data_IF_447306361027
#
_entry.id   IF_447306361027
#
_cell.length_a   1.000
_cell.length_b   1.000
_cell.length_c   1.000
_cell.angle_alpha   90.00
_cell.angle_beta   90.00
_cell.angle_gamma   90.00
#
_symmetry.space_group_name_H-M   'P 1'
#
loop_
_entity.id
_entity.type
_entity.pdbx_description
1 polymer ?
#
# COMPACT_ATOMS: atom_id res chain seq x y z
N UNK A 1 -22.32 22.57 3.86
CA UNK A 1 -22.27 20.90 3.43
C UNK A 1 -23.26 20.66 4.15
N UNK A 2 -24.21 21.30 5.25
CA UNK A 2 -25.25 20.73 6.42
C UNK A 2 -26.53 20.67 5.45
N UNK A 3 -26.52 20.32 4.70
CA UNK A 3 -28.08 20.55 3.37
C UNK A 3 -27.76 19.14 3.31
N UNK A 4 -26.79 18.39 2.99
CA UNK A 4 -26.77 16.67 2.78
C UNK A 4 -27.53 15.56 3.86
N UNK A 5 -28.56 15.52 2.76
CA UNK A 5 -29.72 14.18 3.53
C UNK A 5 -28.50 13.19 3.64
N UNK A 6 -28.81 12.85 4.64
CA UNK A 6 -27.92 11.61 5.71
C UNK A 6 -27.59 10.14 4.37
N UNK A 7 -28.90 9.67 3.75
CA UNK A 7 -28.75 9.25 2.56
C UNK A 7 -27.53 9.31 1.30
N UNK A 8 -27.66 10.68 1.22
CA UNK A 8 -27.02 11.30 0.14
C UNK A 8 -25.05 11.31 0.57
N UNK A 9 -25.24 11.88 1.92
CA UNK A 9 -23.71 12.02 2.71
C UNK A 9 -23.11 10.64 2.23
N UNK A 10 -24.01 8.86 3.17
CA UNK A 10 -23.47 7.96 2.77
C UNK A 10 -22.81 7.30 1.64
N UNK A 11 -24.04 7.90 0.50
CA UNK A 11 -23.64 7.36 -0.31
C UNK A 11 -22.19 8.21 -1.22
N UNK A 12 -22.41 9.40 -1.10
CA UNK A 12 -20.94 9.54 -1.15
C UNK A 12 -19.07 9.16 -0.90
N UNK A 13 -20.10 9.53 0.69
CA UNK A 13 -19.02 7.98 1.30
C UNK A 13 -18.42 7.22 0.85
N UNK A 14 -19.48 6.17 0.69
CA UNK A 14 -19.16 4.85 -0.35
C UNK A 14 -18.55 4.91 -1.78
N UNK A 15 -19.12 6.15 -2.61
CA UNK A 15 -18.58 6.46 -4.08
C UNK A 15 -16.96 6.41 -3.87
N UNK A 16 -16.49 7.20 -2.52
CA UNK A 16 -15.00 7.47 -2.41
C UNK A 16 -13.94 6.18 -1.95
N UNK A 17 -14.86 5.66 -1.13
CA UNK A 17 -14.45 4.16 -0.68
C UNK A 17 -14.07 3.18 -1.90
N UNK A 18 -15.35 2.93 -2.55
CA UNK A 18 -15.31 2.02 -3.76
C UNK A 18 -13.92 2.25 -4.81
N UNK A 19 -13.17 3.72 -4.80
CA UNK A 19 -11.75 3.79 -5.30
C UNK A 19 -11.26 3.34 -4.46
N UNK A 20 -11.15 3.35 -3.34
CA UNK A 20 -10.58 2.96 -2.29
C UNK A 20 -10.30 1.17 -2.82
N UNK A 21 -11.33 0.54 -2.86
CA UNK A 21 -11.41 -0.70 -2.91
C UNK A 21 -10.79 -1.41 -4.50
N UNK A 22 -11.15 -0.23 -5.72
CA UNK A 22 -10.48 -0.64 -6.93
C UNK A 22 -8.44 -0.16 -6.77
N UNK A 23 -8.39 0.82 -5.81
CA UNK A 23 -7.18 0.72 -5.37
C UNK A 23 -6.12 -0.16 -5.08
N UNK A 24 -6.95 -1.08 -3.71
CA UNK A 24 -6.53 -2.00 -3.54
C UNK A 24 -6.50 -3.42 -4.44
N UNK A 25 -7.47 -3.82 -4.84
CA UNK A 25 -7.35 -4.78 -6.34
C UNK A 25 -6.44 -4.45 -7.08
N UNK A 26 -6.23 -3.10 -7.77
CA UNK A 26 -4.64 -2.83 -8.77
C UNK A 26 -3.60 -3.25 -8.04
N UNK A 27 -3.46 -2.97 -6.66
CA UNK A 27 -1.77 -2.84 -6.10
C UNK A 27 -1.43 -4.76 -5.97
N UNK A 28 -2.73 -5.20 -5.42
CA UNK A 28 -2.49 -6.98 -4.30
C UNK A 28 -2.74 -7.92 -5.30
N UNK A 29 -3.85 -7.86 -6.15
CA UNK A 29 -4.49 -8.80 -7.24
C UNK A 29 -2.68 -9.18 -7.80
N UNK A 30 -2.24 -8.34 -8.58
CA UNK A 30 -1.00 -8.93 -9.28
C UNK A 30 0.14 -10.05 -8.28
N UNK A 31 -0.03 -9.83 -7.16
CA UNK A 31 0.92 -10.88 -6.11
C UNK A 31 0.19 -11.96 -6.55
N UNK A 32 -0.93 -12.19 -6.65
CA UNK A 32 -2.22 -13.75 -7.08
C UNK A 32 -2.23 -14.01 -8.10
N UNK A 33 -1.54 -13.50 -9.56
CA UNK A 33 -1.49 -14.04 -10.66
C UNK A 33 -0.35 -13.64 -11.67
N UNK A 34 1.08 -14.08 -10.82
CA UNK A 34 2.43 -13.08 -11.34
C UNK A 34 2.71 -14.64 -12.26
N UNK A 35 2.34 -15.57 -11.76
CA UNK A 35 2.53 -16.98 -13.30
C UNK A 35 1.93 -16.71 -14.18
N UNK A 36 0.86 -17.11 -13.96
CA UNK A 36 -0.40 -16.21 -15.27
C UNK A 36 0.04 -15.21 -16.42
N UNK A 37 0.35 -13.84 -15.59
CA UNK A 37 1.26 -12.77 -16.51
C UNK A 37 2.39 -13.20 -16.56
N UNK A 38 3.45 -14.16 -16.61
CA UNK A 38 4.59 -14.24 -16.63
C UNK A 38 4.52 -15.28 -17.86
N UNK A 39 3.36 -16.55 -18.08
CA UNK A 39 2.87 -17.19 -18.78
C UNK A 39 2.95 -16.58 -19.98
N UNK A 40 2.11 -15.20 -20.23
CA UNK A 40 1.56 -14.43 -21.19
C UNK A 40 1.88 -13.87 -21.77
N UNK A 41 2.69 -12.56 -21.07
CA UNK A 41 4.02 -11.68 -21.47
C UNK A 41 5.07 -11.74 -22.08
N UNK A 42 5.89 -13.27 -21.32
CA UNK A 42 7.10 -13.64 -21.10
C UNK A 42 7.09 -14.93 -21.74
N UNK A 43 6.47 -15.82 -22.72
CA UNK A 43 6.28 -16.94 -22.80
C UNK A 43 7.83 -17.54 -23.27
N UNK A 44 8.49 -16.90 -23.59
CA UNK A 44 9.66 -17.84 -24.32
C UNK A 44 10.50 -17.90 -23.08
N UNK A 45 10.54 -16.69 -21.90
CA UNK A 45 11.53 -16.96 -21.08
C UNK A 45 10.57 -17.88 -19.89
N UNK A 46 9.62 -18.03 -19.98
CA UNK A 46 8.70 -18.75 -19.27
C UNK A 46 9.19 -20.22 -19.30
N UNK A 47 8.79 -20.73 -20.96
CA UNK A 47 9.31 -21.54 -21.21
C UNK A 47 10.80 -22.21 -21.01
N UNK A 48 12.07 -21.54 -20.97
CA UNK A 48 13.30 -21.51 -20.30
C UNK A 48 13.10 -22.07 -18.91
N UNK A 49 12.75 -21.00 -17.93
CA UNK A 49 12.39 -20.81 -17.00
C UNK A 49 11.90 -19.84 -15.97
N UNK A 50 10.52 -20.89 -15.62
CA UNK A 50 9.50 -20.29 -14.94
C UNK A 50 10.09 -19.31 -13.86
N UNK A 51 10.45 -19.84 -12.68
CA UNK A 51 12.01 -18.82 -11.47
C UNK A 51 11.77 -17.47 -12.53
N UNK A 52 12.37 -17.68 -13.70
CA UNK A 52 13.02 -16.20 -13.79
C UNK A 52 12.20 -14.99 -14.73
N UNK A 53 11.48 -16.03 -15.23
CA UNK A 53 9.73 -15.51 -16.08
C UNK A 53 9.19 -14.67 -14.66
N UNK A 54 9.04 -15.35 -13.91
CA UNK A 54 8.16 -15.18 -12.48
C UNK A 54 8.81 -14.17 -11.77
N UNK A 55 10.41 -14.07 -11.53
CA UNK A 55 10.81 -12.78 -10.93
C UNK A 55 10.40 -11.74 -11.94
N UNK A 56 10.89 -11.49 -13.51
CA UNK A 56 11.04 -10.69 -14.31
C UNK A 56 9.54 -10.15 -14.16
N UNK A 57 8.65 -10.79 -14.15
CA UNK A 57 6.94 -10.43 -14.08
C UNK A 57 7.00 -9.43 -12.75
N UNK A 58 6.94 -9.76 -11.66
CA UNK A 58 7.26 -9.33 -10.22
C UNK A 58 8.14 -7.66 -10.44
N UNK A 59 8.29 -6.69 -11.66
CA UNK A 59 9.07 -5.64 -12.19
C UNK A 59 7.70 -4.73 -12.64
N UNK A 60 6.62 -5.31 -12.53
CA UNK A 60 5.52 -4.73 -12.64
C UNK A 60 4.66 -4.09 -11.34
N UNK A 61 4.91 -4.86 -10.46
CA UNK A 61 4.40 -4.55 -8.97
C UNK A 61 5.29 -3.33 -8.54
N UNK A 62 6.80 -3.61 -8.76
CA UNK A 62 7.72 -2.52 -8.75
C UNK A 62 7.63 -1.24 -9.44
N UNK A 63 7.02 -1.17 -10.74
CA UNK A 63 6.73 -0.02 -11.79
C UNK A 63 5.49 0.52 -11.21
N UNK A 64 4.11 -0.04 -10.91
CA UNK A 64 3.51 0.61 -10.13
C UNK A 64 3.63 1.71 -8.95
N UNK A 65 4.01 0.63 -8.24
CA UNK A 65 4.61 1.40 -6.70
C UNK A 65 5.71 2.93 -6.66
N UNK A 66 6.69 2.66 -7.52
CA UNK A 66 7.48 4.11 -8.36
C UNK A 66 6.37 4.72 -8.50
N UNK A 67 5.50 4.49 -9.79
CA UNK A 67 4.34 5.40 -10.00
C UNK A 67 3.87 6.30 -9.04
N UNK A 68 3.32 5.47 -7.64
CA UNK A 68 2.49 5.77 -6.30
C UNK A 68 3.89 6.90 -5.89
N UNK A 69 5.31 6.48 -6.04
CA UNK A 69 6.33 7.42 -5.11
C UNK A 69 6.97 9.08 -5.88
N UNK A 70 6.35 8.88 -6.96
CA UNK A 70 6.75 9.78 -8.05
C UNK A 70 5.04 10.70 -8.23
N UNK A 71 4.10 10.05 -8.22
CA UNK A 71 3.10 10.88 -8.17
C UNK A 71 2.42 11.14 -7.29
N UNK A 72 2.26 10.95 -6.12
CA UNK A 72 2.43 11.54 -4.96
C UNK A 72 2.40 12.99 -4.58
N UNK A 73 3.79 13.21 -4.60
CA UNK A 73 4.16 14.34 -4.48
C UNK A 73 4.26 15.44 -5.88
N UNK A 74 4.06 15.08 -6.91
CA UNK A 74 4.12 15.62 -7.89
C UNK A 74 2.83 16.41 -8.46
N UNK A 75 1.23 15.21 -8.42
CA UNK A 75 0.50 15.79 -8.36
C UNK A 75 0.02 16.32 -7.12
N UNK A 76 0.30 16.41 -6.12
CA UNK A 76 -0.39 17.19 -4.64
C UNK A 76 0.46 18.60 -5.16
N UNK A 77 1.31 18.64 -5.82
CA UNK A 77 1.89 19.94 -6.10
C UNK A 77 1.14 20.63 -7.14
N UNK A 78 1.18 19.99 -8.36
CA UNK A 78 0.28 20.73 -9.33
C UNK A 78 -0.92 20.99 -8.89
N UNK A 79 -1.41 19.99 -8.64
CA UNK A 79 -3.05 20.23 -8.18
C UNK A 79 -3.56 21.18 -6.62
N UNK A 80 -3.04 21.40 -6.20
CA UNK A 80 -2.98 22.15 -4.69
C UNK A 80 -3.75 22.81 -4.88
N UNK A 81 -4.40 23.81 -5.84
CA UNK A 81 -5.35 24.57 -6.14
C UNK A 81 -6.42 24.22 -6.67
N UNK A 82 -6.30 23.18 -7.17
CA UNK A 82 -7.91 21.96 -7.98
C UNK A 82 -9.17 22.11 -6.37
N UNK A 83 -10.26 22.26 -7.14
CA UNK A 83 -11.52 21.87 -6.33
C UNK A 83 -11.46 20.28 -5.97
N UNK A 84 -11.57 20.12 -4.89
CA UNK A 84 -11.28 18.40 -4.52
C UNK A 84 -12.07 17.43 -5.00
N UNK A 85 -12.98 17.61 -5.46
CA UNK A 85 -14.28 16.48 -6.43
C UNK A 85 -13.55 16.58 -7.88
N UNK A 86 -13.17 17.60 -8.60
CA UNK A 86 -12.68 17.64 -9.86
C UNK A 86 -11.29 16.70 -9.87
N UNK A 87 -10.39 17.03 -8.83
CA UNK A 87 -8.99 16.27 -8.77
C UNK A 87 -9.39 15.12 -8.64
N UNK A 88 -10.70 14.48 -7.77
CA UNK A 88 -10.66 13.18 -7.93
C UNK A 88 -11.31 12.27 -8.87
N UNK A 89 -12.38 12.71 -9.40
CA UNK A 89 -12.62 12.62 -11.11
C UNK A 89 -11.22 12.33 -11.96
N UNK A 90 -10.33 13.90 -11.91
CA UNK A 90 -9.33 13.20 -12.57
C UNK A 90 -8.17 12.32 -12.36
N UNK A 91 -8.22 11.72 -11.04
CA UNK A 91 -7.52 10.92 -10.71
C UNK A 91 -8.64 9.41 -10.99
N UNK A 92 -9.32 9.31 -10.69
CA UNK A 92 -10.20 8.40 -10.98
C UNK A 92 -9.86 7.81 -12.64
N UNK A 93 -10.22 9.04 -13.41
CA UNK A 93 -10.11 8.77 -14.85
C UNK A 93 -8.46 8.22 -14.85
N UNK A 94 -7.73 8.63 -15.01
CA UNK A 94 -5.93 8.10 -15.11
C UNK A 94 -6.19 6.61 -14.21
N UNK A 95 -6.68 6.21 -13.39
CA UNK A 95 -6.98 4.83 -12.94
C UNK A 95 -7.59 3.91 -13.94
N UNK A 96 -8.68 4.19 -14.40
CA UNK A 96 -9.63 3.88 -15.45
C UNK A 96 -8.22 3.29 -16.28
N UNK A 97 -8.02 4.23 -17.39
CA UNK A 97 -7.26 4.48 -18.33
C UNK A 97 -5.93 3.62 -18.38
N UNK A 98 -5.02 3.87 -17.32
CA UNK A 98 -3.93 3.13 -16.92
C UNK A 98 -3.80 1.43 -16.52
N UNK A 99 -5.30 1.00 -15.68
CA UNK A 99 -5.53 -0.23 -15.25
C UNK A 99 -6.41 -0.39 -16.71
N UNK A 100 -6.64 0.08 -17.61
CA UNK A 100 -7.49 -1.03 -18.89
C UNK A 100 -6.03 -0.87 -19.75
N UNK A 101 -4.96 -0.01 -20.16
CA UNK A 101 -3.89 -0.03 -21.10
C UNK A 101 -3.47 -1.24 -20.14
N UNK A 102 -3.10 -1.28 -18.90
CA UNK A 102 -2.11 -2.61 -18.89
C UNK A 102 -2.65 -3.88 -19.31
N UNK A 103 -4.52 -3.86 -19.07
CA UNK A 103 -5.36 -5.29 -19.23
C UNK A 103 -4.60 -5.63 -21.13
N UNK A 104 -4.86 -4.30 -22.27
CA UNK A 104 -4.30 -4.65 -23.54
C UNK A 104 -3.13 -4.62 -23.77
N UNK A 105 -2.10 -4.44 -23.32
CA UNK A 105 -0.77 -4.29 -23.46
C UNK A 105 -0.35 -5.69 -24.12
N UNK A 106 0.10 -5.21 -25.30
CA UNK A 106 0.83 -6.40 -25.89
C UNK A 106 2.10 -7.04 -25.77
N UNK A 107 2.97 -6.06 -25.25
CA UNK A 107 4.64 -6.17 -24.57
C UNK A 107 4.43 -6.06 -23.21
N UNK A 108 5.43 -6.79 -22.55
CA UNK A 108 5.71 -6.69 -20.95
C UNK A 108 6.34 -5.22 -20.62
N UNK A 109 7.19 -4.39 -21.46
CA UNK A 109 7.45 -3.19 -21.90
C UNK A 109 6.20 -2.05 -21.50
N UNK A 110 5.58 -2.10 -22.23
CA UNK A 110 3.96 -1.85 -22.62
C UNK A 110 3.31 -1.81 -21.56
N UNK A 111 3.63 -3.19 -20.27
CA UNK A 111 2.65 -3.16 -19.32
C UNK A 111 3.57 -2.82 -18.12
N UNK A 112 4.90 -2.61 -17.74
CA UNK A 112 5.46 -2.05 -17.08
C UNK A 112 5.07 -0.33 -17.20
N UNK A 113 5.22 0.19 -18.14
CA UNK A 113 4.90 1.59 -18.53
C UNK A 113 3.39 2.16 -18.14
N UNK A 114 2.19 0.71 -18.54
CA UNK A 114 1.25 1.13 -18.07
C UNK A 114 0.89 1.02 -16.44
N UNK A 115 1.11 0.57 -15.99
CA UNK A 115 1.58 0.22 -14.54
C UNK A 115 1.97 1.17 -13.65
N UNK A 116 3.39 1.79 -14.28
CA UNK A 116 3.75 3.06 -13.44
C UNK A 116 2.05 3.98 -13.63
N UNK A 117 1.86 4.33 -15.22
CA UNK A 117 1.05 5.62 -15.24
C UNK A 117 0.03 5.55 -14.53
N UNK A 118 -1.01 3.67 -14.01
CA UNK A 118 -1.60 3.73 -13.19
C UNK A 118 -1.13 3.51 -11.52
N UNK A 119 0.15 4.19 -11.19
CA UNK A 119 0.12 4.39 -9.95
C UNK A 119 0.35 5.82 -9.70
N UNK A 120 0.46 6.65 -10.79
CA UNK A 120 0.66 8.09 -10.78
C UNK A 120 -0.46 8.62 -9.83
N UNK A 121 -1.55 8.67 -9.77
CA UNK A 121 -2.75 8.95 -8.94
C UNK A 121 -3.37 8.13 -7.71
N UNK A 122 -2.36 7.23 -7.15
CA UNK A 122 -2.51 6.73 -5.98
C UNK A 122 -2.76 7.44 -4.70
N UNK A 123 -1.37 7.90 -4.70
CA UNK A 123 -1.07 8.76 -3.14
C UNK A 123 -2.20 9.87 -3.23
N UNK A 124 -2.21 10.78 -4.35
CA UNK A 124 -2.98 11.56 -4.53
C UNK A 124 -4.42 11.67 -4.63
N UNK A 125 -4.97 10.17 -4.85
CA UNK A 125 -6.04 9.90 -4.34
C UNK A 125 -6.97 9.68 -2.90
N UNK A 126 -5.99 9.19 -2.29
CA UNK A 126 -6.53 8.74 -0.58
C UNK A 126 -6.12 10.22 0.00
N UNK A 127 -5.08 11.15 0.06
CA UNK A 127 -5.32 12.17 0.19
C UNK A 127 -6.47 13.46 -0.27
N UNK A 128 -6.78 13.56 -1.48
CA UNK A 128 -8.19 14.31 -1.95
C UNK A 128 -9.77 13.56 -1.14
N UNK A 129 -9.75 12.37 -1.60
CA UNK A 129 -10.50 11.39 -1.24
C UNK A 129 -10.89 11.43 0.51
N UNK A 130 -9.57 11.42 1.10
CA UNK A 130 -10.08 12.13 2.81
C UNK A 130 -10.07 13.01 3.00
N UNK A 131 -9.83 14.12 2.27
CA UNK A 131 -10.15 15.39 2.93
C UNK A 131 -11.85 15.55 2.46
N UNK A 132 -12.38 15.21 1.48
CA UNK A 132 -13.57 14.96 0.75
C UNK A 132 -14.32 14.20 2.38
N UNK A 133 -14.39 13.06 2.48
CA UNK A 133 -14.91 12.07 3.15
C UNK A 133 -15.30 12.98 4.60
N UNK A 134 -14.20 14.10 5.03
CA UNK A 134 -13.67 14.54 6.23
C UNK A 134 -15.00 15.75 6.33
N UNK A 135 -14.87 16.37 5.49
CA UNK A 135 -15.92 17.51 5.01
C UNK A 135 -17.57 17.05 4.68
N UNK A 136 -17.53 16.33 4.25
CA UNK A 136 -18.95 15.26 4.38
C UNK A 136 -19.47 14.97 5.87
N UNK A 137 -18.20 14.19 6.25
CA UNK A 137 -18.91 13.84 8.15
C UNK A 137 -19.13 15.12 8.93
N UNK A 138 -18.52 16.14 8.89
CA UNK A 138 -18.75 17.70 9.13
C UNK A 138 -17.43 17.35 10.90
N UNK A 139 -17.78 18.67 11.12
CA UNK A 139 -16.29 19.26 12.47
C UNK A 139 -16.59 17.98 13.35
N UNK A 140 -15.41 17.70 13.74
CA UNK A 140 -15.34 16.32 15.04
C UNK A 140 -15.36 15.09 14.71
N UNK A 141 -15.65 15.31 13.30
CA UNK A 141 -15.66 13.00 13.27
C UNK A 141 -14.84 13.30 11.66
N UNK A 142 -13.74 13.93 11.16
CA UNK A 142 -12.98 14.08 10.30
C UNK A 142 -12.29 12.28 9.67
N UNK A 143 -11.57 12.55 11.57
CA UNK A 143 -10.62 10.96 11.18
C UNK A 143 -11.88 9.66 10.94
N UNK A 144 -13.38 10.08 11.30
CA UNK A 144 -14.39 8.66 10.95
C UNK A 144 -14.36 8.60 9.14
N UNK A 145 -14.93 10.18 8.28
CA UNK A 145 -14.62 10.24 7.05
C UNK A 145 -13.64 9.26 6.47
N UNK A 146 -12.40 9.73 6.87
CA UNK A 146 -11.07 8.63 6.50
C UNK A 146 -11.07 7.90 6.73
N UNK A 147 -11.74 7.47 7.96
CA UNK A 147 -11.72 5.98 8.04
C UNK A 147 -12.45 5.44 7.05
N UNK A 148 -13.45 5.58 6.54
CA UNK A 148 -14.46 5.11 5.67
C UNK A 148 -13.76 5.09 4.25
N UNK A 149 -13.27 5.84 4.38
CA UNK A 149 -12.30 5.75 2.56
C UNK A 149 -11.37 4.68 2.86
N UNK A 150 -10.28 4.85 3.97
CA UNK A 150 -9.81 3.27 4.09
C UNK A 150 -10.17 2.27 4.52
N UNK A 151 -11.39 2.19 4.79
CA UNK A 151 -12.04 0.71 4.92
C UNK A 151 -12.29 0.41 3.03
N UNK A 152 -12.60 0.92 2.60
CA UNK A 152 -12.02 0.17 1.05
C UNK A 152 -11.13 -0.64 0.94
N UNK A 153 -9.48 -0.34 1.44
CA UNK A 153 -8.75 -1.36 0.97
C UNK A 153 -8.90 -2.66 2.13
N UNK A 154 -9.87 -2.80 3.12
CA UNK A 154 -9.37 -3.73 3.82
C UNK A 154 -10.63 -4.42 3.22
N UNK A 155 -11.91 -4.09 2.83
CA UNK A 155 -12.66 -4.85 1.37
C UNK A 155 -11.79 -5.26 0.60
N UNK A 156 -11.19 -4.69 -0.11
CA UNK A 156 -10.46 -5.00 -1.29
C UNK A 156 -9.47 -6.44 -0.68
N UNK A 157 -8.79 -6.22 0.13
CA UNK A 157 -7.64 -7.13 0.76
C UNK A 157 -8.44 -8.45 1.14
N UNK A 158 -9.43 -8.43 2.25
CA UNK A 158 -10.43 -9.55 2.58
C UNK A 158 -11.27 -10.42 1.58
N UNK A 159 -11.78 -9.51 0.57
CA UNK A 159 -12.80 -10.19 -0.08
C UNK A 159 -12.72 -10.38 -1.84
N UNK A 160 -12.17 -8.58 -1.89
CA UNK A 160 -12.07 -8.25 -3.54
C UNK A 160 -10.89 -8.84 -3.91
N UNK A 161 -9.46 -9.00 -3.73
CA UNK A 161 -8.60 -9.56 -4.04
C UNK A 161 -8.27 -11.14 -3.99
N UNK A 162 -8.69 -11.65 -3.47
CA UNK A 162 -8.95 -13.34 -3.95
C UNK A 162 -10.55 -13.73 -4.88
N UNK A 163 -11.37 -12.86 -4.71
CA UNK A 163 -12.82 -13.27 -5.85
C UNK A 163 -11.87 -12.47 -7.26
N UNK A 164 -11.23 -11.68 -7.25
CA UNK A 164 -10.32 -11.27 -8.60
C UNK A 164 -9.50 -12.15 -9.36
N UNK A 165 -8.25 -12.66 -8.17
CA UNK A 165 -7.39 -13.53 -8.37
C UNK A 165 -8.09 -14.34 -9.19
N UNK A 166 -9.09 -15.52 -8.30
CA UNK A 166 -9.87 -16.69 -8.90
C UNK A 166 -10.53 -16.49 -10.31
N UNK A 167 -10.80 -15.03 -10.29
CA UNK A 167 -11.31 -14.91 -12.06
C UNK A 167 -10.40 -14.53 -12.80
N UNK A 168 -8.97 -14.15 -12.87
CA UNK A 168 -7.99 -13.76 -13.46
C UNK A 168 -7.64 -15.47 -13.74
N UNK A 169 -7.42 -16.08 -12.79
CA UNK A 169 -6.73 -17.79 -12.88
C UNK A 169 -7.43 -18.22 -13.93
N UNK A 170 -8.93 -18.13 -13.40
CA UNK A 170 -10.16 -18.90 -14.69
C UNK A 170 -10.08 -18.29 -16.43
N UNK A 171 -10.35 -16.76 -16.13
CA UNK A 171 -10.81 -16.29 -17.12
C UNK A 171 -9.98 -15.22 -17.99
N UNK A 172 -8.37 -15.83 -17.55
CA UNK A 172 -7.55 -14.53 -17.51
C UNK A 172 -7.23 -13.77 -17.06
N UNK A 173 -5.55 -13.01 -16.50
CA UNK A 173 -4.84 -12.33 -15.92
C UNK A 173 -5.59 -11.03 -16.57
N UNK A 174 -5.71 -10.36 -17.98
CA UNK A 174 -6.53 -9.66 -18.65
C UNK A 174 -7.37 -9.14 -18.10
N UNK A 175 -8.28 -10.46 -18.14
CA UNK A 175 -10.12 -10.11 -17.68
C UNK A 175 -9.99 -9.74 -16.25
N UNK A 176 -9.30 -10.04 -15.79
CA UNK A 176 -9.31 -9.50 -13.80
C UNK A 176 -8.83 -7.78 -14.08
N UNK A 177 -8.16 -7.10 -14.98
CA UNK A 177 -7.64 -6.05 -14.81
C UNK A 177 -8.55 -5.21 -15.74
N UNK A 178 -9.29 -5.73 -16.91
CA UNK A 178 -10.81 -4.96 -17.32
C UNK A 178 -11.74 -4.71 -16.52
N UNK A 179 -12.10 -5.78 -15.12
CA UNK A 179 -13.10 -5.88 -14.30
C UNK A 179 -12.37 -4.54 -13.32
N UNK A 180 -11.30 -4.53 -12.64
CA UNK A 180 -10.69 -3.83 -12.00
C UNK A 180 -11.03 -2.13 -12.44
N UNK A 181 -10.58 -1.83 -13.85
CA UNK A 181 -10.95 -0.72 -14.63
C UNK A 181 -11.93 -0.34 -14.31
N UNK A 182 -13.06 -1.32 -14.44
CA UNK A 182 -14.55 -1.46 -14.35
C UNK A 182 -14.94 -1.38 -12.78
N UNK A 183 -14.44 -1.36 -12.20
CA UNK A 183 -14.84 -1.01 -10.70
C UNK A 183 -14.54 0.53 -10.39
N UNK A 184 -13.42 0.89 -10.72
CA UNK A 184 -12.92 2.33 -10.87
C UNK A 184 -13.73 3.28 -12.05
N UNK A 185 -14.34 2.47 -13.04
CA UNK A 185 -15.36 3.67 -13.84
C UNK A 185 -16.53 3.73 -13.36
N UNK A 186 -16.93 2.38 -12.17
CA UNK A 186 -18.42 2.36 -11.42
C UNK A 186 -18.07 3.26 -9.86
N UNK A 187 -16.64 3.63 -9.66
CA UNK A 187 -16.31 4.65 -8.94
C UNK A 187 -16.30 5.86 -9.21
N UNK A 188 -16.30 6.23 -10.46
CA UNK A 188 -15.90 7.53 -11.58
C UNK A 188 -17.11 8.35 -11.56
N UNK A 189 -18.03 7.46 -11.88
CA UNK A 189 -19.49 7.47 -12.11
C UNK A 189 -20.50 7.76 -10.48
N UNK A 190 -19.95 6.94 -9.57
CA UNK A 190 -20.48 6.73 -8.32
C UNK A 190 -19.88 8.39 -7.40
N UNK A 191 -18.69 8.72 -7.99
CA UNK A 191 -18.20 10.01 -7.14
C UNK A 191 -18.99 11.19 -8.13
N UNK A 192 -19.26 11.51 -9.76
CA UNK A 192 -19.52 11.95 -10.49
C UNK A 192 -20.57 12.63 -9.96
N UNK A 193 -21.36 11.30 -9.56
CA UNK A 193 -23.03 11.28 -9.17
C UNK A 193 -23.21 11.82 -7.58
N UNK A 194 -22.36 11.63 -6.75
CA UNK A 194 -22.84 12.32 -5.03
C UNK A 194 -22.34 12.90 -4.73
N UNK A 195 -20.91 13.26 -4.80
CA UNK A 195 -19.82 13.64 -4.16
C UNK A 195 -20.23 15.31 -4.27
N UNK A 196 -20.54 15.94 -3.67
CA UNK A 196 -21.03 17.49 -3.79
C UNK A 196 -19.67 18.23 -4.28
N UNK A 197 -19.42 19.20 -4.92
CA UNK A 197 -18.36 20.04 -5.49
C UNK A 197 -18.03 20.68 -4.05
N UNK A 198 -16.95 20.74 -3.69
CA UNK A 198 -16.32 21.49 -2.78
C UNK A 198 -15.19 22.39 -2.78
N UNK A 199 -14.84 23.44 -2.65
CA UNK A 199 -13.70 24.31 -2.44
C UNK A 199 -12.54 23.98 -2.21
N UNK A 200 -11.56 24.54 -3.08
CA UNK A 200 -10.33 24.00 -2.24
C UNK A 200 -10.00 24.58 -0.70
N UNK A 201 -9.59 23.56 -0.08
CA UNK A 201 -9.39 23.79 1.32
C UNK A 201 -7.56 24.20 1.11
N UNK A 202 -7.17 25.06 1.20
CA UNK A 202 -6.18 25.18 1.15
C UNK A 202 -5.31 25.29 2.02
N UNK A 203 -4.41 24.36 3.00
CA UNK A 203 -3.53 25.15 3.52
C UNK A 203 -1.93 25.78 2.85
N UNK A 204 -1.16 26.88 3.10
CA UNK A 204 -0.28 26.76 2.40
C UNK A 204 0.54 26.20 2.02
N UNK A 205 0.68 25.95 0.24
CA UNK A 205 1.59 24.72 0.04
C UNK A 205 3.57 25.00 -0.03
N UNK A 206 3.98 26.42 0.94
CA UNK A 206 4.80 26.30 1.41
C UNK A 206 5.48 25.51 2.72
N UNK A 207 4.36 25.34 3.50
CA UNK A 207 4.15 24.61 5.03
C UNK A 207 4.66 23.46 4.86
N UNK A 208 3.35 23.02 4.09
CA UNK A 208 3.95 21.57 3.85
C UNK A 208 5.35 21.15 3.03
N UNK A 209 5.63 21.68 2.20
CA UNK A 209 6.86 21.92 1.29
C UNK A 209 8.12 21.64 2.54
N UNK A 210 7.94 22.65 3.80
CA UNK A 210 8.92 22.82 4.75
C UNK A 210 9.02 21.90 5.43
N UNK A 211 8.07 20.78 5.62
CA UNK A 211 8.46 19.69 6.26
C UNK A 211 9.35 18.27 5.61
N UNK A 212 9.41 18.67 4.17
CA UNK A 212 10.72 17.69 3.42
C UNK A 212 12.56 18.39 3.62
N UNK A 213 12.32 19.36 4.25
CA UNK A 213 13.24 20.27 5.14
C UNK A 213 13.91 19.44 6.56
N UNK A 214 13.17 18.81 6.78
CA UNK A 214 12.86 18.14 8.25
C UNK A 214 13.91 16.63 8.16
N UNK A 215 15.40 16.18 8.80
CA UNK A 215 16.15 15.20 8.39
C UNK A 215 15.11 13.66 9.23
N UNK A 216 14.72 14.27 9.85
CA UNK A 216 13.67 13.44 11.12
C UNK A 216 12.55 12.95 9.98
N UNK A 217 12.15 13.56 9.16
CA UNK A 217 10.80 13.28 8.25
C UNK A 217 11.64 11.90 6.97
N UNK A 218 12.56 12.03 6.74
CA UNK A 218 13.41 11.38 5.57
C UNK A 218 13.91 10.19 6.88
N UNK A 219 14.43 9.88 7.95
CA UNK A 219 14.59 9.33 8.61
C UNK A 219 13.77 8.11 8.80
N UNK A 220 12.27 8.86 9.41
CA UNK A 220 10.98 7.56 9.16
C UNK A 220 10.78 7.48 8.01
N UNK A 221 11.01 7.80 7.01
CA UNK A 221 10.45 7.60 5.49
C UNK A 221 10.89 6.04 5.29
N UNK A 222 12.43 6.45 5.42
CA UNK A 222 13.63 5.28 5.06
C UNK A 222 13.51 4.04 5.96
N UNK A 223 13.15 4.24 7.06
CA UNK A 223 12.61 3.17 8.12
C UNK A 223 11.11 2.54 7.60
N UNK A 224 10.13 3.18 7.24
CA UNK A 224 8.75 2.70 6.43
C UNK A 224 9.39 1.77 5.40
N UNK A 225 10.30 2.25 4.33
CA UNK A 225 10.71 1.88 2.91
C UNK A 225 11.10 0.45 3.48
N UNK A 226 12.39 0.49 3.93
CA UNK A 226 13.31 -0.33 4.26
C UNK A 226 12.60 -1.72 5.21
N UNK A 227 12.34 -0.98 6.33
CA UNK A 227 11.46 -2.06 6.96
C UNK A 227 10.18 -3.18 6.53
N UNK A 228 9.87 -2.17 5.95
CA UNK A 228 8.38 -2.57 5.58
C UNK A 228 8.54 -3.78 4.10
N UNK A 229 9.35 -3.36 3.58
CA UNK A 229 10.03 -3.93 2.18
C UNK A 229 9.97 -5.58 2.55
N UNK A 230 10.38 -6.33 3.74
CA UNK A 230 10.02 -7.58 3.91
C UNK A 230 8.84 -8.18 4.06
N UNK A 231 7.74 -7.45 4.11
CA UNK A 231 6.20 -7.80 3.92
C UNK A 231 6.36 -8.46 2.08
N UNK A 232 6.70 -6.92 1.48
CA UNK A 232 6.12 -6.96 0.15
C UNK A 232 6.94 -8.04 -0.78
N UNK A 233 8.54 -8.38 0.10
CA UNK A 233 9.40 -9.51 -1.09
C UNK A 233 8.64 -11.06 -0.31
N UNK A 234 7.89 -11.20 0.38
CA UNK A 234 7.19 -12.46 0.14
C UNK A 234 5.65 -12.15 -0.54
N UNK A 235 4.67 -11.10 -0.28
CA UNK A 235 3.53 -10.90 -0.27
C UNK A 235 3.15 -10.69 -2.18
N UNK A 236 4.69 -10.20 -2.83
CA UNK A 236 4.29 -10.27 -4.40
C UNK A 236 4.85 -11.60 -4.67
N UNK A 237 5.00 -12.54 -4.12
CA UNK A 237 5.56 -14.31 -4.76
C UNK A 237 4.81 -14.97 -4.37
N UNK A 238 3.49 -14.99 -2.77
CA UNK A 238 2.56 -15.86 -2.57
C UNK A 238 2.14 -16.87 -3.40
N UNK A 239 2.06 -16.41 -4.92
CA UNK A 239 1.21 -17.30 -5.81
C UNK A 239 2.19 -18.28 -5.45
N UNK A 240 3.45 -18.56 -6.62
CA UNK A 240 4.40 -19.32 -6.76
C UNK A 240 5.09 -19.76 -5.47
N UNK A 241 5.07 -19.49 -4.20
CA UNK A 241 5.34 -19.90 -2.96
C UNK A 241 3.94 -20.56 -2.72
N UNK A 242 3.14 -20.26 -2.77
CA UNK A 242 1.56 -21.14 -2.89
C UNK A 242 1.97 -22.42 -3.66
N UNK A 243 2.15 -22.71 -4.83
CA UNK A 243 2.08 -23.65 -5.92
C UNK A 243 3.71 -24.65 -5.87
N UNK A 244 4.86 -24.03 -5.35
CA UNK A 244 5.66 -24.10 -5.94
C UNK A 244 6.98 -24.72 -4.66
N UNK A 245 6.61 -23.86 -3.96
CA UNK A 245 6.95 -24.32 -2.43
C UNK A 245 6.26 -25.36 -1.78
N UNK A 246 4.87 -24.87 -1.35
CA UNK A 246 4.08 -26.05 -0.63
C UNK A 246 3.45 -26.84 -1.37
N UNK A 247 3.21 -26.79 -2.25
CA UNK A 247 2.54 -27.82 -3.75
C UNK A 247 1.19 -27.88 -3.37
N UNK A 248 0.53 -26.97 -3.17
CA UNK A 248 -0.84 -26.54 -3.24
C UNK A 248 -1.56 -26.20 -4.54
N UNK A 249 -2.68 -26.18 -5.02
CA UNK A 249 -2.98 -25.86 -5.85
C UNK A 249 -3.12 -24.41 -6.42
N UNK A 250 -3.49 -23.51 -7.37
CA UNK A 250 -3.16 -22.73 -8.13
C UNK A 250 -4.61 -22.16 -7.48
N UNK A 251 -5.79 -22.72 -7.14
CA UNK A 251 -7.05 -22.39 -6.30
C UNK A 251 -7.13 -22.17 -4.86
N UNK A 252 -5.59 -22.25 -4.31
CA UNK A 252 -5.61 -22.60 -2.76
C UNK A 252 -5.13 -20.83 -2.68
N UNK A 253 -4.57 -20.43 -3.46
CA UNK A 253 -3.72 -18.89 -3.62
C UNK A 253 -4.80 -17.63 -3.35
N UNK A 254 -6.19 -17.80 -3.58
CA UNK A 254 -7.32 -16.94 -3.52
C UNK A 254 -7.60 -17.22 -1.67
N UNK A 255 -7.03 -18.07 -1.24
CA UNK A 255 -7.88 -18.38 -0.15
C UNK A 255 -6.52 -17.81 1.33
N UNK A 256 -5.24 -18.28 0.38
CA UNK A 256 -3.69 -17.71 1.18
C UNK A 256 -4.22 -15.92 0.99
N UNK A 257 -4.32 -15.28 0.41
CA UNK A 257 -5.03 -13.93 0.01
C UNK A 257 -5.80 -13.56 1.13
N UNK A 258 -7.14 -14.50 1.34
CA UNK A 258 -7.92 -13.88 2.44
C UNK A 258 -7.02 -14.22 3.98
N UNK A 259 -6.26 -14.99 4.22
CA UNK A 259 -5.61 -15.38 4.95
C UNK A 259 -4.90 -14.01 5.59
N UNK A 260 -3.55 -13.21 4.46
CA UNK A 260 -2.87 -11.91 4.64
C UNK A 260 -4.18 -10.95 4.68
N UNK A 261 -5.35 -10.88 4.37
CA UNK A 261 -6.42 -10.27 4.50
C UNK A 261 -6.65 -10.30 5.96
N UNK A 262 -7.10 -10.88 6.38
CA UNK A 262 -7.92 -11.47 7.41
C UNK A 262 -6.51 -10.91 8.49
N UNK A 263 -5.36 -11.47 8.80
CA UNK A 263 -3.98 -10.76 8.77
C UNK A 263 -3.98 -9.17 9.06
N UNK A 264 -4.00 -8.53 8.04
CA UNK A 264 -4.01 -7.16 8.03
C UNK A 264 -5.02 -6.41 8.83
N UNK A 265 -6.47 -7.13 8.93
CA UNK A 265 -7.64 -6.30 9.29
C UNK A 265 -6.82 -6.23 11.00
N UNK A 266 -6.35 -7.66 11.86
CA UNK A 266 -6.51 -7.78 12.88
C UNK A 266 -5.35 -7.15 13.37
N UNK A 267 -4.07 -6.80 12.90
CA UNK A 267 -2.90 -6.22 12.46
C UNK A 267 -3.41 -4.60 12.56
N UNK A 268 -3.96 -4.13 11.83
CA UNK A 268 -4.56 -2.67 11.88
C UNK A 268 -5.29 -1.95 13.12
N UNK A 269 -5.87 -3.10 13.32
CA UNK A 269 -6.64 -2.62 14.59
C UNK A 269 -5.58 -3.27 16.03
N UNK A 270 -5.13 -3.79 16.24
CA UNK A 270 -4.15 -4.28 17.11
C UNK A 270 -2.87 -2.74 17.16
N UNK A 271 -2.56 -2.57 15.66
CA UNK A 271 -1.77 -1.23 15.71
C UNK A 271 -1.81 -0.05 15.95
N UNK A 272 -3.36 0.55 15.49
CA UNK A 272 -3.96 1.84 16.38
C UNK A 272 -3.88 1.61 17.87
N UNK A 273 -4.54 0.72 18.42
CA UNK A 273 -5.10 0.44 19.61
C UNK A 273 -3.56 0.45 20.53
N UNK A 274 -1.94 0.02 19.72
CA UNK A 274 -1.16 0.11 20.45
C UNK A 274 -0.25 1.44 20.16
N UNK A 275 -0.07 2.20 19.06
CA UNK A 275 0.12 3.15 18.82
C UNK A 275 -0.08 4.67 19.62
N UNK A 276 -2.11 4.25 20.48
CA UNK A 276 -2.33 5.56 21.28
C UNK A 276 -1.81 5.26 22.49
N UNK A 277 -0.78 4.30 23.23
CA UNK A 277 -0.87 3.82 23.92
C UNK A 277 0.74 3.91 24.70
N UNK A 278 1.74 3.98 23.18
CA UNK A 278 3.09 3.86 23.22
C UNK A 278 3.39 3.85 21.57
N UNK A 279 3.51 4.62 21.10
CA UNK A 279 4.00 5.19 20.07
C UNK A 279 5.60 4.25 19.84
N UNK A 280 6.44 4.56 20.60
CA UNK A 280 7.54 4.09 20.35
C UNK A 280 7.99 2.57 20.60
N UNK A 281 7.39 1.93 21.77
CA UNK A 281 7.25 0.71 21.56
C UNK A 281 6.36 0.02 20.85
N UNK A 282 5.54 0.54 20.40
CA UNK A 282 4.72 0.19 18.97
C UNK A 282 5.33 -0.20 18.14
N UNK A 283 6.38 0.50 17.09
CA UNK A 283 7.18 0.82 16.56
C UNK A 283 7.88 0.02 16.45
N UNK A 284 9.21 -0.46 17.61
CA UNK A 284 9.99 -1.45 17.88
C UNK A 284 9.61 -2.40 17.97
N UNK A 285 7.69 -2.87 18.45
CA UNK A 285 7.16 -3.84 18.83
C UNK A 285 7.31 -4.53 16.70
N UNK A 286 6.39 -3.65 16.55
CA UNK A 286 6.25 -3.96 15.51
C UNK A 286 7.15 -4.42 14.45
N UNK A 287 8.43 -3.58 14.07
CA UNK A 287 9.56 -4.35 13.10
C UNK A 287 10.12 -5.69 13.76
N UNK A 288 9.66 -5.55 14.85
CA UNK A 288 10.43 -6.95 15.67
C UNK A 288 9.27 -8.40 15.22
N UNK A 289 8.22 -7.59 15.19
CA UNK A 289 7.24 -8.85 14.60
C UNK A 289 7.40 -9.14 13.39
N UNK A 290 7.63 -8.09 12.70
CA UNK A 290 7.57 -8.38 10.96
C UNK A 290 8.93 -9.21 10.89
N UNK A 291 10.07 -9.45 11.65
CA UNK A 291 11.11 -10.11 11.50
C UNK A 291 10.49 -11.34 11.75
N UNK A 292 9.64 -11.65 13.18
CA UNK A 292 9.18 -12.62 13.73
C UNK A 292 8.74 -13.35 12.76
N UNK A 293 7.46 -12.67 11.87
CA UNK A 293 6.60 -13.50 10.95
C UNK A 293 7.63 -13.59 9.60
N UNK A 294 8.55 -13.12 9.40
CA UNK A 294 9.11 -13.81 8.47
C UNK A 294 9.86 -14.91 8.68
N UNK A 295 10.61 -15.39 9.58
CA UNK A 295 11.40 -15.83 10.29
C UNK A 295 10.44 -17.21 9.83
N UNK A 296 9.30 -17.04 10.85
CA UNK A 296 8.07 -18.38 11.02
C UNK A 296 8.04 -18.72 9.55
N UNK A 297 7.72 -17.91 8.68
CA UNK A 297 7.46 -17.83 7.04
C UNK A 297 8.77 -18.87 6.68
N UNK A 298 9.41 -18.44 6.58
CA UNK A 298 10.66 -19.33 5.71
C UNK A 298 10.96 -20.46 6.23
N UNK A 299 10.49 -20.59 7.67
CA UNK A 299 10.95 -22.18 8.42
C UNK A 299 9.48 -22.80 7.94
N UNK A 300 8.29 -22.41 8.02
CA UNK A 300 7.16 -23.23 8.21
C UNK A 300 6.54 -23.19 6.75
N UNK A 301 6.42 -22.78 5.79
CA UNK A 301 6.19 -22.77 4.63
C UNK A 301 5.72 -24.01 3.38
N UNK A 302 6.75 -24.88 3.76
CA UNK A 302 6.43 -26.20 3.09
C UNK A 302 5.39 -26.52 3.61
N UNK A 303 4.59 -26.05 4.43
CA UNK A 303 3.14 -27.16 4.87
C UNK A 303 2.72 -26.10 4.86
N UNK A 304 1.22 -26.59 4.28
CA UNK A 304 -0.18 -25.78 4.05
C UNK A 304 -0.13 -24.96 5.31
N UNK A 305 -0.23 -25.51 6.79
CA UNK A 305 -0.53 -25.32 8.16
C UNK A 305 0.25 -23.71 8.41
N UNK A 306 1.62 -23.61 7.81
CA UNK A 306 2.87 -22.85 7.81
C UNK A 306 2.57 -21.55 6.75
N UNK A 307 1.84 -22.32 5.43
CA UNK A 307 1.48 -21.17 4.89
C UNK A 307 0.25 -20.16 5.42
N UNK A 308 -0.61 -20.54 5.60
CA UNK A 308 -1.79 -19.83 5.83
C UNK A 308 -1.79 -19.32 7.39
N UNK A 309 -0.94 -19.70 8.17
CA UNK A 309 -0.63 -19.46 9.35
C UNK A 309 0.37 -18.06 9.10
N UNK A 310 1.31 -18.27 8.76
CA UNK A 310 2.73 -17.69 8.01
C UNK A 310 2.00 -16.32 7.09
N UNK A 311 1.17 -16.18 6.33
CA UNK A 311 0.54 -15.48 5.90
C UNK A 311 -0.37 -14.48 6.43
N UNK A 312 -1.23 -15.28 7.34
CA UNK A 312 -1.88 -13.81 8.43
C UNK A 312 -0.87 -13.67 9.09
N UNK A 313 -0.06 -13.71 9.64
CA UNK A 313 0.88 -13.05 10.70
C UNK A 313 1.83 -12.18 9.73
N UNK A 314 2.15 -12.71 8.64
CA UNK A 314 3.29 -11.71 7.17
C UNK A 314 2.14 -10.52 7.30
N UNK A 315 0.57 -10.85 7.12
CA UNK A 315 -0.96 -9.22 6.95
C UNK A 315 -0.90 -8.58 8.31
N UNK A 316 -0.82 -9.42 9.02
CA UNK A 316 -1.14 -8.90 10.39
C UNK A 316 0.19 -7.67 10.57
N UNK A 317 1.60 -7.74 10.20
CA UNK A 317 2.31 -6.93 10.60
C UNK A 317 2.35 -5.85 9.74
N UNK A 318 2.28 -5.81 8.47
CA UNK A 318 1.96 -4.52 7.91
C UNK A 318 1.01 -3.68 8.19
N UNK A 319 -0.05 -4.04 8.66
CA UNK A 319 -1.22 -3.26 8.94
C UNK A 319 -1.33 -2.73 10.24
N UNK A 320 -0.18 -4.02 11.00
CA UNK A 320 0.62 -3.34 12.32
C UNK A 320 0.79 -2.12 12.30
N UNK A 321 2.50 -1.73 11.72
CA UNK A 321 3.01 -0.53 11.38
C UNK A 321 1.95 0.78 10.72
N UNK A 322 0.84 0.32 10.04
CA UNK A 322 0.70 1.32 9.10
C UNK A 322 0.49 2.30 9.89
N UNK A 323 -0.65 2.13 10.98
CA UNK A 323 -1.16 3.60 11.74
C UNK A 323 0.12 4.03 12.66
N UNK A 324 1.09 3.25 12.77
CA UNK A 324 2.19 3.58 13.57
C UNK A 324 3.19 4.38 13.21
N UNK A 325 3.43 4.27 11.55
CA UNK A 325 4.44 4.93 10.98
C UNK A 325 3.64 6.34 10.48
N UNK A 326 2.13 6.18 10.12
CA UNK A 326 1.21 7.09 10.40
C UNK A 326 1.69 8.39 11.32
N UNK A 327 1.30 7.81 12.86
CA UNK A 327 0.95 8.87 13.62
C UNK A 327 3.00 9.30 13.64
N UNK A 328 3.65 8.49 13.80
CA UNK A 328 5.28 9.01 13.56
C UNK A 328 5.55 9.91 12.70
N UNK A 329 4.99 10.01 11.39
CA UNK A 329 5.03 10.98 10.51
C UNK A 329 4.61 12.29 10.92
N UNK A 330 3.15 12.13 11.20
CA UNK A 330 2.24 13.18 11.95
C UNK A 330 3.52 13.96 13.03
N UNK A 331 3.62 13.39 13.83
CA UNK A 331 4.72 13.70 15.23
C UNK A 331 5.95 14.50 14.73
N UNK A 332 6.27 14.44 13.53
CA UNK A 332 7.81 14.68 13.21
C UNK A 332 7.79 15.93 12.35
N UNK A 333 5.91 16.18 11.56
CA UNK A 333 6.05 17.26 11.06
C UNK A 333 5.21 17.67 11.20
N UNK A 334 5.03 18.78 12.24
CA UNK A 334 3.82 19.78 13.22
C UNK A 334 4.17 20.72 11.91
N UNK A 335 2.31 20.97 12.02
CA UNK A 335 1.83 22.30 10.82
C UNK A 335 1.71 21.57 9.24
N UNK A 336 2.56 20.37 8.92
CA UNK A 336 2.35 19.51 7.60
C UNK A 336 1.91 18.33 7.81
N UNK A 337 0.63 17.82 8.43
CA UNK A 337 0.17 17.05 8.47
C UNK A 337 -0.23 15.78 7.40
N UNK A 338 -0.85 16.60 6.44
CA UNK A 338 -1.17 16.29 4.54
C UNK A 338 -0.12 15.45 4.16
N UNK A 339 1.44 16.80 4.44
CA UNK A 339 2.67 15.93 3.45
C UNK A 339 2.55 14.58 4.27
N UNK A 340 2.69 14.59 5.84
CA UNK A 340 2.68 13.17 6.83
C UNK A 340 2.03 12.07 6.45
N UNK A 341 0.82 12.10 5.84
CA UNK A 341 0.44 11.13 5.58
C UNK A 341 0.45 11.20 4.40
N UNK A 342 0.42 11.57 2.92
CA UNK A 342 1.31 11.37 1.65
C UNK A 342 2.37 10.85 2.09
N UNK A 343 3.21 10.91 2.91
CA UNK A 343 5.17 10.54 2.69
C UNK A 343 4.78 9.39 3.42
N UNK A 344 3.78 8.80 4.42
CA UNK A 344 3.34 7.52 4.49
C UNK A 344 3.03 6.37 3.61
N UNK A 345 2.30 6.88 2.70
CA UNK A 345 1.75 6.19 1.06
C UNK A 345 2.76 6.08 0.50
N UNK A 346 3.87 7.01 0.48
CA UNK A 346 5.12 7.06 -0.62
C UNK A 346 5.88 6.17 0.42
N UNK A 347 6.06 5.77 0.93
CA UNK A 347 7.33 4.79 2.15
C UNK A 347 6.51 3.62 1.87
N UNK A 348 5.36 3.26 1.84
CA UNK A 348 4.70 1.93 1.88
C UNK A 348 4.92 1.33 0.41
N UNK A 349 4.75 2.37 -0.48
CA UNK A 349 4.95 1.88 -2.19
C UNK A 349 6.65 1.94 -2.45
N UNK A 350 7.19 2.98 -1.75
CA UNK A 350 8.49 2.53 -1.95
C UNK A 350 9.04 1.23 -0.87
N UNK A 351 8.58 0.47 0.25
CA UNK A 351 8.82 -0.83 0.20
C UNK A 351 8.32 -1.45 -0.90
N UNK A 352 6.63 -1.38 -0.68
CA UNK A 352 6.71 -2.20 -1.72
C UNK A 352 7.11 -2.13 -3.08
N UNK A 353 7.75 -1.59 -3.92
CA UNK A 353 8.79 -1.73 -4.63
C UNK A 353 9.82 -2.18 -4.90
N UNK A 354 10.89 -1.78 -3.32
CA UNK A 354 12.07 -1.95 -3.08
C UNK A 354 11.62 -3.70 -2.86
N UNK A 355 10.51 -4.40 -2.09
CA UNK A 355 10.23 -5.37 -1.25
C UNK A 355 10.46 -6.50 -2.86
N UNK A 356 9.36 -6.13 -3.64
CA UNK A 356 9.52 -6.65 -4.81
C UNK A 356 10.48 -7.16 -5.81
N UNK A 357 11.19 -5.87 -5.83
CA UNK A 357 12.48 -5.87 -6.80
C UNK A 357 13.44 -6.79 -6.01
N UNK A 358 13.45 -6.84 -4.87
CA UNK A 358 14.43 -7.77 -3.82
C UNK A 358 13.82 -9.30 -4.23
N UNK A 359 12.67 -9.65 -3.85
CA UNK A 359 12.53 -11.44 -4.15
C UNK A 359 12.38 -11.23 -5.79
N UNK A 360 12.62 -10.39 -6.47
CA UNK A 360 12.94 -10.70 -7.61
C UNK A 360 14.55 -10.83 -8.15
N UNK A 361 15.27 -10.39 -7.28
CA UNK A 361 16.70 -9.99 -7.65
C UNK A 361 16.92 -11.76 -6.70
N UNK A 362 16.45 -12.23 -5.51
CA UNK A 362 17.15 -13.61 -4.78
C UNK A 362 16.36 -14.63 -5.81
N UNK A 363 15.69 -14.89 -6.29
CA UNK A 363 14.66 -15.91 -7.13
C UNK A 363 15.82 -15.38 -8.37
N UNK A 364 15.99 -14.43 -9.46
CA UNK A 364 16.72 -14.54 -10.13
C UNK A 364 17.94 -15.61 -10.35
N UNK A 365 18.21 -14.75 -8.41
CA UNK A 365 20.00 -15.58 -8.24
C UNK A 365 19.81 -17.32 -8.12
N UNK A 366 18.68 -18.02 -8.33
CA UNK A 366 18.45 -19.11 -7.94
C UNK A 366 18.06 -19.89 -6.82
N UNK A 367 18.16 -18.67 -5.79
CA UNK A 367 18.24 -18.71 -4.41
C UNK A 367 16.54 -19.89 -4.23
N UNK A 368 15.71 -19.71 -5.16
CA UNK A 368 14.08 -20.00 -5.11
C UNK A 368 13.28 -19.39 -4.01
N UNK A 369 11.89 -19.44 -4.31
CA UNK A 369 11.00 -18.44 -3.66
C UNK A 369 10.86 -18.30 -2.13
N UNK A 370 11.35 -19.41 -1.27
CA UNK A 370 11.45 -19.29 -0.20
C UNK A 370 12.60 -18.11 0.86
N UNK A 371 13.63 -18.32 -0.14
CA UNK A 371 14.44 -16.97 -0.03
C UNK A 371 13.86 -15.82 0.17
N UNK A 372 13.22 -15.30 -0.80
CA UNK A 372 12.32 -13.85 -0.32
C UNK A 372 11.81 -13.65 1.24
N UNK A 373 11.62 -14.55 2.04
CA UNK A 373 11.61 -14.12 3.05
C UNK A 373 12.61 -14.01 3.99
N UNK A 374 13.67 -14.85 3.62
CA UNK A 374 14.89 -14.63 4.61
C UNK A 374 15.53 -13.33 4.28
N UNK A 375 15.43 -12.98 2.97
CA UNK A 375 15.62 -11.46 2.23
C UNK A 375 14.55 -10.38 3.22
N UNK A 376 13.66 -10.86 3.49
CA UNK A 376 12.58 -9.91 4.27
C UNK A 376 13.11 -10.07 5.68
N UNK A 377 13.25 -10.62 6.10
CA UNK A 377 14.08 -10.40 7.52
C UNK A 377 15.14 -10.24 7.49
N UNK A 378 16.79 -9.58 6.67
CA UNK A 378 17.35 -8.77 5.92
C UNK A 378 16.63 -7.72 6.48
N UNK A 379 15.95 -7.03 5.30
CA UNK A 379 15.56 -5.27 5.39
C UNK A 379 14.77 -5.31 6.51
N UNK A 380 14.07 -6.37 6.93
CA UNK A 380 13.14 -5.63 8.29
C UNK A 380 14.04 -5.93 9.22
N UNK A 381 15.33 -6.01 9.70
CA UNK A 381 16.24 -5.89 10.72
C UNK A 381 17.08 -4.46 10.58
N UNK A 382 17.31 -4.34 9.12
CA UNK A 382 17.97 -2.77 8.77
C UNK A 382 16.64 -1.95 9.40
N UNK A 383 15.42 -1.66 9.30
CA UNK A 383 14.43 -1.24 9.10
C UNK A 383 14.40 -0.85 10.66
N UNK A 384 14.50 -1.96 11.89
CA UNK A 384 14.53 -1.93 13.29
C UNK A 384 15.76 -0.97 14.07
N UNK A 385 16.92 -1.38 12.92
CA UNK A 385 17.53 -0.49 13.60
C UNK A 385 17.66 0.94 13.18
N UNK A 386 16.96 1.18 11.99
CA UNK A 386 16.98 2.98 11.97
C UNK A 386 15.93 3.26 12.73
N UNK A 387 14.91 2.71 13.02
CA UNK A 387 13.56 3.05 13.96
C UNK A 387 14.59 3.10 15.49
N UNK A 388 15.51 2.37 16.11
CA UNK A 388 16.14 2.32 17.41
C UNK A 388 16.94 3.48 17.15
N UNK A 389 17.62 3.65 16.34
CA UNK A 389 18.20 4.86 16.00
C UNK A 389 18.25 6.12 16.08
N UNK A 390 16.94 6.23 15.40
CA UNK A 390 15.54 7.45 15.26
C UNK A 390 15.44 7.92 16.47
N UNK A 391 14.77 6.87 17.35
CA UNK A 391 14.44 7.18 18.64
C UNK A 391 15.82 7.46 19.54
N UNK A 392 17.00 7.19 19.39
CA UNK A 392 17.90 7.33 20.35
C UNK A 392 18.32 8.46 20.37
N UNK A 393 18.30 8.92 19.10
CA UNK A 393 18.70 10.41 18.24
C UNK A 393 17.87 11.47 18.79
N UNK A 394 16.55 10.82 18.93
CA UNK A 394 15.30 12.24 19.22
C UNK A 394 16.11 12.32 20.82
N UNK A 395 15.52 11.19 21.66
CA UNK A 395 16.17 11.35 23.10
C UNK A 395 17.63 11.99 23.58
N UNK A 396 18.75 12.22 22.80
CA UNK A 396 19.70 12.88 22.83
C UNK A 396 19.59 14.39 22.40
N UNK A 397 18.94 14.45 21.32
CA UNK A 397 18.43 16.15 21.28
C UNK A 397 17.37 17.04 22.30
N UNK A 398 16.10 15.91 22.92
CA UNK A 398 15.79 16.68 24.00
C UNK A 398 16.36 16.43 25.17
N UNK A 399 17.40 16.01 25.69
CA UNK A 399 18.67 16.28 26.33
C UNK A 399 19.46 17.49 26.63
N UNK A 400 19.46 17.33 25.16
CA UNK A 400 20.40 18.45 24.99
C UNK A 400 20.07 20.05 24.81
N UNK A 401 19.09 20.18 24.76
CA UNK A 401 17.80 21.06 24.77
C UNK A 401 18.27 21.97 25.79
N UNK A 402 18.41 23.15 26.47
CA UNK A 402 18.54 24.08 27.46
C UNK A 402 17.40 24.49 28.06
N UNK A 403 17.27 24.12 29.35
CA UNK A 403 16.07 24.38 30.08
C UNK A 403 15.60 26.35 30.23
N UNK A 404 15.96 26.32 29.15
CA UNK A 404 15.34 28.09 29.03
C UNK A 404 14.39 28.45 28.64
N UNK A 405 13.14 27.84 29.20
CA UNK A 405 11.90 28.10 29.27
C UNK A 405 11.09 28.32 30.81
N UNK A 406 12.08 28.11 31.99
CA UNK A 406 10.98 28.15 33.10
C UNK A 406 11.55 29.15 34.22
N UNK A 407 11.68 30.04 33.14
CA UNK A 407 11.92 31.86 34.04
C UNK A 407 11.76 32.99 32.82
N UNK A 408 9.78 32.86 32.89
CA UNK A 408 9.74 34.35 32.50
C UNK A 408 7.58 33.63 32.89
#
# INVERSE_FOLDING_TARGET
>A
MDDLSRRRRWAALLALALGSVAIGLTEFVPAGLLPEIARSVLGDEYARSEPDAVAHAGWMITAYALGVVVGAPLIATITARMRRKRLVLGLLVLFVLGTAASAVASTFGLVLVARFAAGLPHGAYFGAAGLLAASLMGPGSEGRGFAVVLSGLTVANVGGVPVITRLGQAAGWRTAYLVIAGVFLLALLAVAATVPDAPASGGSPADELRALRRPQVWLVVATASIGIAGFFAVDSYLAPITTSVTGLSSGSVAWVLVAVGLGMTAGNVLGGWYADRDLRRAMVAGFAAVIAANVYFGLTVGSAFGLFTGAFLIGGTILFLGPVLQARLIAVAPGAQLMGAALNQSAFNAANSLGAALGSVVIAAGLGYRATAWAGVVVSALGLVLAVAGLAFERRRSARAPAAQTAA
#
